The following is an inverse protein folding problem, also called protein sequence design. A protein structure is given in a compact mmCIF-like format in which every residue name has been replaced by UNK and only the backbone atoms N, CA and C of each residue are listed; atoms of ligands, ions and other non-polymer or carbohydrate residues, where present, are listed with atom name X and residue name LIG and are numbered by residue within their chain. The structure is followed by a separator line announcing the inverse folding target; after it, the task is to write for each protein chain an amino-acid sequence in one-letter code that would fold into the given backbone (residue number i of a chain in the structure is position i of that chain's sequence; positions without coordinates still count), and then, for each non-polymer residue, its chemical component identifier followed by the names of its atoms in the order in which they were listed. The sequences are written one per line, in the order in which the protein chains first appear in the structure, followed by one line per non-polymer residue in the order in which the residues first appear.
data_IF_789535713205
#
_entry.id   IF_789535713205
#
_cell.length_a   1.000
_cell.length_b   1.000
_cell.length_c   1.000
_cell.angle_alpha   90.00
_cell.angle_beta   90.00
_cell.angle_gamma   90.00
#
_symmetry.space_group_name_H-M   'P 1'
#
loop_
_entity.id
_entity.type
_entity.pdbx_description
1 polymer ?
#
# COMPACT_ATOMS: atom_id res chain seq x y z
N UNK A 1 -35.03 -43.17 -11.32
CA UNK A 1 -33.77 -42.45 -10.41
C UNK A 1 -32.55 -42.06 -10.89
N UNK A 2 -32.00 -41.88 -12.48
CA UNK A 2 -30.74 -41.93 -12.64
C UNK A 2 -29.99 -41.03 -13.03
N UNK A 3 -30.61 -39.27 -13.31
CA UNK A 3 -30.60 -38.22 -13.87
C UNK A 3 -30.24 -37.15 -12.39
N UNK A 4 -30.12 -37.79 -11.17
CA UNK A 4 -29.93 -36.59 -10.09
C UNK A 4 -28.56 -36.58 -9.76
N UNK A 5 -27.56 -37.58 -10.07
CA UNK A 5 -26.44 -37.25 -9.89
C UNK A 5 -25.03 -36.86 -10.82
N UNK A 6 -26.09 -36.61 -12.17
CA UNK A 6 -24.65 -35.71 -13.20
C UNK A 6 -25.06 -34.70 -12.62
N UNK A 7 -26.52 -33.89 -12.23
CA UNK A 7 -26.45 -32.40 -12.22
C UNK A 7 -25.69 -32.20 -11.01
N UNK A 8 -25.12 -32.91 -9.78
CA UNK A 8 -24.76 -32.19 -8.21
C UNK A 8 -23.61 -32.23 -8.74
N UNK A 9 -22.69 -32.86 -9.82
CA UNK A 9 -21.14 -32.96 -9.79
C UNK A 9 -21.02 -32.02 -10.93
N UNK A 10 -21.51 -31.55 -11.93
CA UNK A 10 -21.79 -30.43 -12.82
C UNK A 10 -21.71 -29.14 -11.92
N UNK A 11 -23.01 -29.05 -11.00
CA UNK A 11 -22.78 -28.19 -9.89
C UNK A 11 -21.55 -27.15 -9.26
N UNK A 12 -21.19 -28.62 -8.61
CA UNK A 12 -19.67 -28.14 -7.92
C UNK A 12 -18.78 -28.36 -8.91
N UNK A 13 -18.50 -28.70 -9.91
CA UNK A 13 -17.52 -28.17 -10.55
C UNK A 13 -17.20 -26.54 -11.31
N UNK A 14 -19.02 -25.92 -11.49
CA UNK A 14 -19.36 -24.82 -11.53
C UNK A 14 -18.54 -23.94 -10.67
N UNK A 15 -19.38 -24.46 -9.43
CA UNK A 15 -19.18 -23.45 -8.09
C UNK A 15 -17.57 -23.24 -7.69
N UNK A 16 -17.09 -24.74 -7.82
CA UNK A 16 -15.32 -24.43 -7.23
C UNK A 16 -14.78 -23.77 -8.48
N UNK A 17 -14.98 -23.57 -9.73
CA UNK A 17 -13.92 -23.20 -10.92
C UNK A 17 -14.81 -21.63 -10.40
N UNK A 18 -16.11 -20.54 -10.19
CA UNK A 18 -16.85 -19.66 -9.54
C UNK A 18 -15.74 -19.09 -8.34
N UNK A 19 -15.52 -20.05 -7.47
CA UNK A 19 -15.31 -19.59 -6.33
C UNK A 19 -13.37 -19.45 -6.89
N UNK A 20 -12.42 -20.07 -7.35
CA UNK A 20 -11.34 -20.15 -7.31
C UNK A 20 -10.91 -18.31 -8.67
N UNK A 21 -12.13 -18.25 -9.78
CA UNK A 21 -11.86 -17.19 -10.28
C UNK A 21 -12.23 -15.79 -9.63
N UNK A 22 -13.23 -15.84 -8.67
CA UNK A 22 -13.14 -14.83 -7.70
C UNK A 22 -12.55 -14.47 -6.78
N UNK A 23 -11.82 -15.93 -6.02
CA UNK A 23 -10.32 -15.47 -5.30
C UNK A 23 -9.61 -15.26 -6.09
N UNK A 24 -9.09 -15.52 -7.52
CA UNK A 24 -7.89 -14.91 -7.95
C UNK A 24 -8.22 -13.28 -8.69
N UNK A 25 -9.17 -13.11 -8.50
CA UNK A 25 -9.56 -11.40 -8.68
C UNK A 25 -9.63 -10.58 -7.74
N UNK A 26 -10.02 -11.09 -6.70
CA UNK A 26 -9.96 -10.76 -5.22
C UNK A 26 -8.43 -10.14 -5.04
N UNK A 27 -7.65 -11.34 -4.45
CA UNK A 27 -6.11 -11.36 -4.46
C UNK A 27 -5.22 -10.39 -5.64
N UNK A 28 -5.91 -10.27 -7.28
CA UNK A 28 -5.02 -9.70 -7.74
C UNK A 28 -5.48 -7.99 -7.50
N UNK A 29 -6.77 -7.81 -6.95
CA UNK A 29 -7.08 -6.18 -6.99
C UNK A 29 -6.84 -5.58 -5.69
N UNK A 30 -6.62 -6.55 -4.31
CA UNK A 30 -6.07 -6.38 -3.45
C UNK A 30 -4.51 -6.25 -3.49
N UNK A 31 -4.23 -6.91 -4.41
CA UNK A 31 -2.39 -6.56 -4.23
C UNK A 31 -2.32 -6.00 -5.04
N UNK A 32 -2.92 -5.27 -6.09
CA UNK A 32 -2.90 -3.79 -6.47
C UNK A 32 -2.84 -2.75 -5.44
N UNK A 33 -3.92 -2.42 -5.14
CA UNK A 33 -4.30 -1.61 -4.02
C UNK A 33 -3.19 -1.08 -3.20
N UNK A 34 -3.24 -2.09 -2.36
CA UNK A 34 -1.56 -2.38 -1.39
C UNK A 34 -0.41 -1.69 -2.10
N UNK A 35 -0.42 -2.35 -3.56
CA UNK A 35 1.36 -1.77 -4.18
C UNK A 35 0.66 -0.32 -4.53
N UNK A 36 -0.47 0.22 -4.70
CA UNK A 36 -0.85 1.26 -5.58
C UNK A 36 -0.29 2.14 -4.40
N UNK A 37 -0.99 2.02 -2.73
CA UNK A 37 -1.00 2.71 -1.68
C UNK A 37 0.51 2.65 -0.70
N UNK A 38 1.50 1.57 -1.03
CA UNK A 38 2.60 1.78 -0.90
C UNK A 38 3.62 2.86 -2.01
N UNK A 39 3.38 2.46 -3.26
CA UNK A 39 3.70 3.68 -4.29
C UNK A 39 3.73 5.07 -3.72
N UNK A 40 2.54 5.55 -3.31
CA UNK A 40 2.01 6.96 -2.91
C UNK A 40 2.94 6.88 -1.90
N UNK A 41 2.84 6.21 -1.00
CA UNK A 41 3.63 6.75 0.38
C UNK A 41 5.27 6.97 0.23
N UNK A 42 5.85 5.58 -0.71
CA UNK A 42 7.23 5.70 -1.11
C UNK A 42 7.90 6.95 -1.96
N UNK A 43 6.87 8.00 -2.80
CA UNK A 43 6.90 8.89 -3.63
C UNK A 43 6.54 10.17 -2.60
N UNK A 44 5.95 10.18 -1.64
CA UNK A 44 5.52 11.08 -0.43
C UNK A 44 7.17 11.71 0.10
N UNK A 45 7.51 10.20 0.77
CA UNK A 45 8.36 10.09 1.85
C UNK A 45 9.85 10.97 0.72
N UNK A 46 10.29 10.31 -0.56
CA UNK A 46 11.40 11.21 -1.48
C UNK A 46 10.68 12.57 -1.46
N UNK A 47 9.90 12.83 -1.70
CA UNK A 47 9.46 14.64 -2.09
C UNK A 47 10.49 15.28 -0.92
N UNK A 48 9.27 14.25 0.58
CA UNK A 48 10.10 15.26 1.64
C UNK A 48 11.22 15.59 1.97
N UNK A 49 12.05 14.30 1.71
CA UNK A 49 13.36 14.06 2.11
C UNK A 49 14.07 15.03 0.97
N UNK A 50 13.72 15.21 -0.02
CA UNK A 50 14.03 15.99 -0.96
C UNK A 50 13.84 17.32 -0.26
N UNK A 51 13.19 17.92 -0.52
CA UNK A 51 12.12 19.58 0.07
C UNK A 51 13.19 19.44 1.10
N UNK A 52 13.49 18.75 2.26
CA UNK A 52 14.68 18.47 3.43
C UNK A 52 16.34 19.04 3.39
N UNK A 53 16.43 18.53 2.26
CA UNK A 53 17.61 18.74 1.71
C UNK A 53 17.90 19.99 1.30
N UNK A 54 17.11 20.91 0.59
CA UNK A 54 16.69 22.44 0.39
C UNK A 54 16.69 22.78 1.77
N UNK A 55 16.91 22.45 2.55
CA UNK A 55 16.78 23.26 4.28
C UNK A 55 15.08 23.69 4.56
N UNK A 56 13.83 23.46 3.17
CA UNK A 56 12.46 23.69 4.20
C UNK A 56 12.20 23.13 5.73
N UNK A 57 11.69 24.10 6.28
CA UNK A 57 10.75 23.26 7.59
C UNK A 57 9.67 22.35 7.38
N UNK A 58 9.32 21.50 8.23
CA UNK A 58 8.22 20.65 8.43
C UNK A 58 7.05 21.40 7.91
N UNK A 59 7.19 22.50 8.61
CA UNK A 59 5.37 23.68 7.93
C UNK A 59 5.54 23.96 6.63
N UNK A 60 6.92 23.78 6.23
CA UNK A 60 6.52 24.57 4.76
C UNK A 60 6.66 23.71 3.98
N UNK A 61 6.81 22.19 4.41
CA UNK A 61 6.57 21.17 3.65
C UNK A 61 5.30 20.20 3.73
N UNK A 62 4.83 20.64 4.74
CA UNK A 62 3.14 20.36 5.44
C UNK A 62 2.45 20.80 4.30
N UNK A 63 2.83 22.65 4.43
CA UNK A 63 1.72 23.06 3.36
C UNK A 63 1.77 23.06 1.94
N UNK A 64 3.54 22.72 0.99
CA UNK A 64 3.79 22.50 0.07
C UNK A 64 2.86 21.03 -0.33
N UNK A 65 3.03 19.93 0.46
CA UNK A 65 2.10 18.85 -0.22
C UNK A 65 1.27 18.74 0.57
N UNK A 66 0.39 19.21 1.29
CA UNK A 66 -1.21 19.43 1.55
C UNK A 66 -1.10 18.70 2.25
N UNK A 67 -0.46 18.09 3.27
CA UNK A 67 -0.43 16.83 4.53
C UNK A 67 0.26 17.66 5.94
N UNK A 68 -0.85 16.93 6.81
CA UNK A 68 -0.15 17.08 8.45
C UNK A 68 1.07 17.74 8.86
N UNK A 69 1.42 18.67 9.48
CA UNK A 69 2.87 18.87 10.05
C UNK A 69 3.28 17.77 11.10
N UNK A 70 2.31 17.30 11.89
CA UNK A 70 2.80 16.14 12.96
C UNK A 70 2.82 14.68 11.93
N UNK A 71 2.91 14.69 10.61
CA UNK A 71 2.97 13.35 9.74
C UNK A 71 4.31 13.64 8.96
N UNK A 72 4.46 15.15 8.46
CA UNK A 72 6.09 15.15 8.10
C UNK A 72 6.79 15.25 9.43
N UNK A 73 6.79 15.64 10.37
CA UNK A 73 7.59 15.54 11.56
C UNK A 73 7.80 14.36 11.67
N UNK A 74 7.14 13.53 12.17
CA UNK A 74 7.40 11.92 12.09
C UNK A 74 8.37 11.67 11.04
N UNK A 75 8.30 11.83 9.98
CA UNK A 75 8.78 11.10 8.41
C UNK A 75 10.52 11.78 8.86
N UNK A 76 10.31 13.24 8.90
CA UNK A 76 11.70 13.57 8.90
C UNK A 76 12.34 13.33 10.40
N UNK A 77 11.76 12.91 11.23
CA UNK A 77 12.40 11.91 12.73
C UNK A 77 13.44 10.73 11.81
N UNK A 78 11.98 10.00 11.39
CA UNK A 78 12.77 8.87 10.42
C UNK A 78 13.85 8.82 9.90
N UNK A 79 14.09 9.80 8.85
CA UNK A 79 14.74 10.18 8.12
C UNK A 79 16.34 10.38 8.27
N UNK A 80 16.09 11.31 9.63
CA UNK A 80 17.23 11.71 10.42
C UNK A 80 17.75 10.47 11.23
N UNK A 81 17.22 9.75 11.86
CA UNK A 81 17.31 8.58 12.45
C UNK A 81 17.94 7.56 12.07
N UNK A 82 18.03 7.36 11.14
CA UNK A 82 17.86 6.15 10.06
C UNK A 82 18.55 7.21 8.20
N UNK A 83 19.42 7.99 8.09
CA UNK A 83 20.11 8.37 7.09
C UNK A 83 20.60 7.11 5.74
N UNK A 84 20.49 6.14 6.25
CA UNK A 84 21.08 5.04 5.56
C UNK A 84 19.88 4.38 4.93
N UNK A 85 18.50 4.61 5.07
CA UNK A 85 17.51 4.07 5.08
C UNK A 85 17.08 4.52 3.56
N UNK A 86 16.35 3.61 2.60
CA UNK A 86 16.06 3.86 1.68
C UNK A 86 14.04 4.19 1.90
N UNK A 87 13.67 5.51 0.71
CA UNK A 87 12.11 5.81 0.96
C UNK A 87 11.21 4.38 1.42
N UNK A 88 11.60 3.36 0.27
CA UNK A 88 10.73 2.12 1.41
C UNK A 88 11.13 2.03 2.69
N UNK A 89 12.20 1.86 3.44
CA UNK A 89 12.63 1.40 4.43
C UNK A 89 11.54 2.30 5.82
N UNK A 90 11.61 3.60 4.95
CA UNK A 90 10.95 4.95 5.89
C UNK A 90 9.90 4.30 5.75
N UNK A 91 9.09 4.46 4.43
CA UNK A 91 7.28 3.78 4.36
C UNK A 91 6.95 2.76 5.46
N UNK A 92 8.16 1.65 5.23
CA UNK A 92 7.49 0.24 6.20
C UNK A 92 7.89 1.08 7.27
N UNK A 93 8.52 1.51 7.90
CA UNK A 93 8.64 2.02 9.65
C UNK A 93 7.39 2.81 9.68
N UNK A 94 7.16 4.20 9.22
CA UNK A 94 6.09 5.11 9.39
C UNK A 94 4.67 4.22 9.60
N UNK A 95 4.58 2.83 9.05
CA UNK A 95 3.14 2.57 9.18
C UNK A 95 3.29 1.26 9.97
N UNK A 96 3.92 1.02 10.85
CA UNK A 96 4.44 0.21 12.24
C UNK A 96 3.86 0.76 13.08
N UNK A 97 2.95 1.87 13.80
CA UNK A 97 2.24 1.71 14.82
C UNK A 97 0.70 1.96 15.18
#
# INVERSE_FOLDING_TARGET
MKELRGQSFAGMKKSERRGRKEGLQQGKLEGKQEGLQQGILISKIHLIRKKMAKGKTAEAIAEDLEEETALIQKILNLIQLHSDFSDYQIAKASNQE
#
